data_IF_759060076096
#
_entry.id   IF_759060076096
#
_cell.length_a   1.000
_cell.length_b   1.000
_cell.length_c   1.000
_cell.angle_alpha   90.00
_cell.angle_beta   90.00
_cell.angle_gamma   90.00
#
_symmetry.space_group_name_H-M   'P 1'
#
loop_
_entity.id
_entity.type
_entity.pdbx_description
1 polymer ?
#
# COMPACT_ATOMS: atom_id res chain seq x y z
N UNK A 1 8.52 -9.73 12.56
CA UNK A 1 8.13 -8.68 13.30
C UNK A 1 6.55 -8.94 12.59
N UNK A 2 6.62 -8.77 11.59
CA UNK A 2 5.35 -8.42 10.92
C UNK A 2 4.38 -9.54 11.21
N UNK A 3 4.41 -10.38 11.31
CA UNK A 3 3.88 -11.72 10.46
C UNK A 3 3.28 -12.37 12.14
N UNK A 4 3.62 -11.86 13.23
CA UNK A 4 2.61 -11.74 14.59
C UNK A 4 1.58 -10.93 14.45
N UNK A 5 1.54 -10.29 13.27
CA UNK A 5 -0.32 -9.34 12.66
C UNK A 5 -0.82 -10.05 11.86
N UNK A 6 -0.18 -11.83 11.97
CA UNK A 6 -1.02 -12.47 10.41
C UNK A 6 -2.99 -12.49 10.87
N UNK A 7 -3.40 -12.77 11.97
CA UNK A 7 -4.54 -12.43 12.49
C UNK A 7 -5.69 -11.34 11.78
N UNK A 8 -4.60 -10.43 11.62
CA UNK A 8 -5.39 -9.08 11.25
C UNK A 8 -5.49 -8.95 9.40
N UNK A 9 -4.43 -9.79 9.19
CA UNK A 9 -4.86 -9.91 7.90
C UNK A 9 -3.83 -10.96 6.58
N UNK A 10 -4.58 -12.01 6.48
CA UNK A 10 -4.64 -13.78 6.54
C UNK A 10 -4.29 -13.84 5.45
N UNK A 11 -4.66 -12.74 3.99
CA UNK A 11 -4.63 -12.76 2.83
C UNK A 11 -3.51 -12.58 1.94
N UNK A 12 -2.62 -11.99 2.30
CA UNK A 12 -1.55 -11.51 1.96
C UNK A 12 -0.10 -10.60 2.89
N UNK A 13 0.82 -11.12 2.83
CA UNK A 13 1.83 -9.92 3.12
C UNK A 13 2.89 -9.59 2.29
N UNK A 14 3.58 -8.69 2.70
CA UNK A 14 5.25 -8.11 1.77
C UNK A 14 5.83 -7.36 2.96
N UNK A 15 6.74 -6.90 2.43
CA UNK A 15 7.81 -6.22 3.11
C UNK A 15 8.61 -5.62 2.16
N UNK A 16 8.84 -4.48 2.61
CA UNK A 16 10.30 -3.57 1.45
C UNK A 16 11.28 -2.47 2.62
N UNK A 17 12.24 -3.27 2.00
CA UNK A 17 13.38 -2.21 3.17
C UNK A 17 14.27 -1.41 1.85
N UNK A 18 14.43 0.13 2.34
CA UNK A 18 15.21 0.73 1.77
C UNK A 18 16.41 0.35 1.58
N UNK A 19 17.15 0.97 0.18
CA UNK A 19 18.69 0.53 -0.06
C UNK A 19 19.30 2.07 0.26
N UNK A 20 19.93 2.05 1.20
CA UNK A 20 20.78 3.51 1.46
C UNK A 20 22.07 3.18 2.26
N UNK A 21 23.01 3.95 2.24
CA UNK A 21 24.56 4.11 2.45
C UNK A 21 24.69 3.96 4.06
N UNK A 22 23.34 4.90 4.76
CA UNK A 22 23.43 4.91 6.01
C UNK A 22 22.92 4.54 7.11
N UNK A 23 22.03 3.52 6.13
CA UNK A 23 20.99 2.84 7.30
C UNK A 23 19.72 2.35 6.32
N UNK A 24 19.20 1.32 6.98
CA UNK A 24 17.72 0.95 6.53
C UNK A 24 16.36 0.74 6.69
N UNK A 25 15.30 1.69 5.91
CA UNK A 25 14.65 1.61 6.64
C UNK A 25 13.58 0.18 6.26
N UNK A 26 12.38 -0.48 6.85
CA UNK A 26 11.75 -1.35 6.79
C UNK A 26 10.06 -1.24 6.71
N UNK A 27 9.30 -1.54 5.80
CA UNK A 27 7.92 -1.44 5.61
C UNK A 27 7.08 -2.73 5.33
N UNK A 28 6.32 -3.15 6.57
CA UNK A 28 5.96 -4.16 6.65
C UNK A 28 4.21 -4.19 6.46
N UNK A 29 3.83 -5.03 5.68
CA UNK A 29 2.38 -5.11 6.02
C UNK A 29 1.53 -6.53 5.65
N UNK A 30 0.42 -6.36 6.59
CA UNK A 30 -0.28 -7.92 6.67
C UNK A 30 -1.69 -7.71 5.92
N UNK A 31 -2.50 -7.82 4.73
CA UNK A 31 -3.12 -7.63 3.97
C UNK A 31 -4.53 -8.21 4.55
N UNK A 32 -5.54 -8.22 4.75
CA UNK A 32 -7.02 -8.57 4.63
C UNK A 32 -7.83 -7.72 3.09
N UNK A 33 -8.23 -8.53 2.60
CA UNK A 33 -8.18 -7.97 1.25
C UNK A 33 -10.20 -8.04 1.31
N UNK A 34 -10.81 -6.48 1.42
CA UNK A 34 -12.02 -6.37 1.20
C UNK A 34 -12.57 -5.44 0.20
N UNK A 35 -11.31 -4.35 -0.42
CA UNK A 35 -11.65 -3.54 -1.70
C UNK A 35 -10.95 -4.17 -2.20
N UNK A 36 -11.17 -4.10 -3.81
CA UNK A 36 -9.76 -4.69 -4.71
C UNK A 36 -9.32 -5.96 -4.75
N UNK A 37 -10.02 -7.21 -4.78
CA UNK A 37 -8.96 -8.28 -4.06
C UNK A 37 -7.95 -8.86 -4.95
N UNK A 38 -7.59 -7.99 -6.01
CA UNK A 38 -6.31 -8.33 -6.80
C UNK A 38 -4.98 -7.74 -6.18
N UNK A 39 -3.75 -8.96 -6.78
CA UNK A 39 -2.63 -8.60 -6.00
C UNK A 39 -2.23 -7.31 -6.28
N UNK A 40 -2.85 -6.22 -7.37
CA UNK A 40 -2.63 -5.22 -7.66
C UNK A 40 -2.33 -4.46 -6.20
N UNK A 41 -3.48 -4.30 -5.73
CA UNK A 41 -3.83 -3.86 -4.08
C UNK A 41 -2.97 -4.11 -2.97
N UNK A 42 -1.70 -5.01 -3.43
CA UNK A 42 -0.63 -5.49 -2.18
C UNK A 42 -0.12 -4.42 -1.66
N UNK A 43 0.17 -3.81 -0.72
CA UNK A 43 1.07 -2.99 -0.04
C UNK A 43 2.15 -3.61 0.65
N UNK A 44 3.68 -2.87 0.87
CA UNK A 44 3.54 -1.40 0.25
C UNK A 44 3.40 -0.87 -1.18
N UNK A 45 2.85 0.43 -1.02
CA UNK A 45 2.53 0.86 -2.73
C UNK A 45 3.67 1.90 -2.77
N UNK A 46 4.31 2.14 -4.05
CA UNK A 46 4.64 2.91 -4.60
C UNK A 46 4.05 4.06 -5.33
N UNK A 47 4.55 5.15 -4.82
CA UNK A 47 4.08 6.41 -5.82
C UNK A 47 4.25 6.30 -7.51
N UNK A 48 4.34 7.30 -8.18
CA UNK A 48 4.37 6.56 -9.61
C UNK A 48 5.78 6.77 -10.04
N UNK A 49 6.19 7.83 -9.50
CA UNK A 49 7.67 8.23 -9.57
C UNK A 49 8.81 7.05 -9.10
N UNK A 50 7.96 6.39 -7.68
CA UNK A 50 8.63 5.69 -6.85
C UNK A 50 9.43 6.01 -6.01
N UNK A 51 9.66 7.58 -5.88
CA UNK A 51 10.17 8.57 -4.52
C UNK A 51 9.41 7.57 -3.20
N UNK A 52 7.92 7.71 -3.12
CA UNK A 52 7.28 7.73 -1.66
C UNK A 52 7.36 6.51 -1.98
N UNK A 53 7.12 5.12 -0.74
CA UNK A 53 6.50 4.35 -0.35
C UNK A 53 5.96 3.91 0.72
N UNK A 54 4.50 3.64 0.89
CA UNK A 54 3.44 4.24 1.78
C UNK A 54 2.81 2.41 2.53
N UNK A 55 2.89 2.25 3.57
CA UNK A 55 1.64 1.49 3.80
C UNK A 55 0.81 2.00 5.01
N UNK A 56 -0.67 1.51 4.49
CA UNK A 56 -1.70 2.16 5.54
C UNK A 56 -2.78 0.82 5.56
N UNK A 57 -3.60 1.09 6.65
CA UNK A 57 -4.33 0.30 7.55
C UNK A 57 -6.05 0.95 7.78
N UNK A 58 -6.89 0.96 6.93
CA UNK A 58 -7.96 1.58 7.06
C UNK A 58 -8.76 1.47 5.98
N UNK A 59 -10.10 2.02 5.94
CA UNK A 59 -10.67 2.61 4.73
C UNK A 59 -10.83 3.62 4.53
N UNK A 60 -10.74 4.53 2.81
CA UNK A 60 -10.89 5.57 2.40
C UNK A 60 -12.92 5.58 1.94
N UNK A 61 -13.54 6.24 2.75
CA UNK A 61 -14.79 5.93 2.47
C UNK A 61 -15.43 6.35 1.09
N UNK A 62 -14.68 8.05 0.73
CA UNK A 62 -15.31 8.35 -0.19
C UNK A 62 -13.81 8.31 -1.60
N UNK A 63 -13.67 6.77 -1.20
CA UNK A 63 -12.45 6.93 -2.52
C UNK A 63 -12.53 6.42 -3.96
N UNK A 64 -14.09 6.55 -4.20
CA UNK A 64 -14.40 7.29 -5.73
C UNK A 64 -14.34 8.27 -6.19
N UNK A 65 -14.99 8.93 -5.03
CA UNK A 65 -15.20 10.53 -5.27
C UNK A 65 -13.85 11.55 -5.61
N UNK A 66 -12.82 10.83 -4.21
CA UNK A 66 -11.53 11.09 -4.49
C UNK A 66 -10.86 10.66 -5.75
N UNK A 67 -10.86 9.80 -6.62
CA UNK A 67 -10.77 8.61 -7.44
C UNK A 67 -10.95 9.89 -8.45
N UNK A 68 -12.07 10.22 -8.91
CA UNK A 68 -12.44 10.67 -9.99
C UNK A 68 -12.15 12.12 -9.72
N UNK A 69 -12.09 12.68 -8.81
CA UNK A 69 -11.49 14.26 -8.54
C UNK A 69 -9.88 14.43 -9.28
N UNK A 70 -9.05 12.94 -9.00
CA UNK A 70 -7.56 13.23 -8.85
C UNK A 70 -7.59 12.74 -10.60
N UNK A 71 -8.67 11.85 -10.78
CA UNK A 71 -8.17 11.74 -12.62
C UNK A 71 -8.38 13.30 -13.35
N UNK A 72 -9.30 13.93 -13.02
CA UNK A 72 -9.53 15.19 -13.79
C UNK A 72 -8.42 15.93 -13.11
N UNK A 73 -7.61 15.55 -12.61
CA UNK A 73 -6.36 16.35 -12.31
C UNK A 73 -5.15 15.64 -13.00
N UNK A 74 -5.76 14.87 -13.82
CA UNK A 74 -4.65 13.95 -14.92
C UNK A 74 -3.71 12.95 -14.07
N UNK A 75 -4.41 12.44 -12.57
CA UNK A 75 -3.43 11.30 -11.87
C UNK A 75 -3.93 9.59 -12.49
N UNK A 76 -2.52 9.18 -12.70
CA UNK A 76 -2.93 7.34 -13.20
C UNK A 76 -2.76 6.83 -11.71
N UNK A 77 -3.92 5.93 -11.88
CA UNK A 77 -4.12 4.59 -10.54
C UNK A 77 -3.78 3.90 -11.73
N UNK A 78 -2.88 2.80 -10.99
CA UNK A 78 -2.62 1.03 -11.63
C UNK A 78 -2.67 0.41 -10.46
#
# INVERSE_FOLDING_TARGET
>A
MRDRLAHRGPDGSRTWVSKHETGAVGLGFRRLAIIDLSDAAMQPMRSADGALTLVYNGEIYNYIELRDELRAREHVFR
#
